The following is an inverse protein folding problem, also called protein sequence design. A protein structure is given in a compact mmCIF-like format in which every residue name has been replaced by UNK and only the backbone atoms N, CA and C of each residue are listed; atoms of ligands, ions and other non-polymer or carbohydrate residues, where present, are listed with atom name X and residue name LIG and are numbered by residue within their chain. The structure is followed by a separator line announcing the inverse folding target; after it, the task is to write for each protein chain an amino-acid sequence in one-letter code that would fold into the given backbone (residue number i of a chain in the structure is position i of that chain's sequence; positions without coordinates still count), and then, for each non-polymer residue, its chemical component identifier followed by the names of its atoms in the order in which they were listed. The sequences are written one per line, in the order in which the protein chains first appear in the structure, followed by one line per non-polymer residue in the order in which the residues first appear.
data_IF_225239523485
#
_entry.id   IF_225239523485
#
_cell.length_a   1.000
_cell.length_b   1.000
_cell.length_c   1.000
_cell.angle_alpha   90.00
_cell.angle_beta   90.00
_cell.angle_gamma   90.00
#
_symmetry.space_group_name_H-M   'P 1'
#
loop_
_entity.id
_entity.type
_entity.pdbx_description
1 polymer ?
#
# COMPACT_ATOMS: atom_id res chain seq x y z
N UNK A 1 -48.49 24.21 -41.40
CA UNK A 1 -47.99 25.08 -40.57
C UNK A 1 -47.78 24.69 -39.40
N UNK A 2 -46.36 23.76 -38.80
CA UNK A 2 -46.35 22.99 -37.38
C UNK A 2 -45.56 21.71 -37.62
N UNK A 3 -43.59 21.58 -37.47
CA UNK A 3 -43.50 20.73 -37.28
C UNK A 3 -43.35 20.83 -35.81
N UNK A 4 -44.14 19.63 -34.88
CA UNK A 4 -43.47 19.04 -33.64
C UNK A 4 -42.08 18.57 -33.39
N UNK A 5 -41.48 19.48 -33.18
CA UNK A 5 -40.07 19.12 -33.04
C UNK A 5 -40.05 18.07 -31.69
N UNK A 6 -40.01 17.13 -31.78
CA UNK A 6 -39.46 15.98 -30.52
C UNK A 6 -38.02 16.11 -30.60
N UNK A 7 -37.88 17.21 -29.66
CA UNK A 7 -36.54 17.80 -29.06
C UNK A 7 -36.29 15.99 -28.46
N UNK A 8 -35.48 15.23 -28.84
CA UNK A 8 -34.95 14.42 -28.35
C UNK A 8 -34.20 14.64 -27.16
N UNK A 9 -34.65 13.75 -25.96
CA UNK A 9 -34.40 13.96 -24.52
C UNK A 9 -32.59 13.48 -25.02
N UNK A 10 -31.43 14.68 -25.50
CA UNK A 10 -30.25 14.15 -25.22
C UNK A 10 -29.76 12.85 -24.15
N UNK A 11 -29.54 12.22 -24.34
CA UNK A 11 -28.74 11.69 -23.71
C UNK A 11 -27.54 12.48 -22.69
N UNK A 12 -27.93 13.04 -21.58
CA UNK A 12 -26.85 13.77 -20.86
C UNK A 12 -25.90 12.76 -20.19
N UNK A 13 -24.46 12.55 -21.17
CA UNK A 13 -23.82 11.77 -20.09
C UNK A 13 -23.53 12.23 -18.62
N UNK A 14 -23.40 11.20 -17.57
CA UNK A 14 -23.48 11.41 -16.09
C UNK A 14 -21.99 12.41 -16.23
N UNK A 15 -21.15 12.49 -17.11
CA UNK A 15 -19.79 13.28 -17.23
C UNK A 15 -20.32 14.62 -17.73
N UNK A 16 -21.95 15.11 -18.33
CA UNK A 16 -21.78 16.42 -18.32
C UNK A 16 -22.41 17.19 -17.33
N UNK A 17 -22.97 16.79 -16.00
CA UNK A 17 -23.20 17.12 -14.79
C UNK A 17 -22.18 17.93 -13.68
N UNK A 18 -22.47 18.59 -13.51
CA UNK A 18 -21.75 19.23 -11.86
C UNK A 18 -20.71 18.42 -11.22
N UNK A 19 -19.57 18.85 -10.69
CA UNK A 19 -18.85 17.95 -10.51
C UNK A 19 -18.80 17.03 -9.13
N UNK A 20 -19.72 18.03 -8.51
CA UNK A 20 -20.46 17.33 -6.97
C UNK A 20 -21.08 16.08 -7.43
N UNK A 21 -22.07 16.27 -8.11
CA UNK A 21 -23.03 15.69 -8.98
C UNK A 21 -22.73 14.43 -9.16
N UNK A 22 -21.53 14.12 -10.27
CA UNK A 22 -20.24 13.24 -10.71
C UNK A 22 -19.60 12.01 -9.55
N UNK A 23 -19.33 13.42 -8.53
CA UNK A 23 -18.57 12.53 -7.42
C UNK A 23 -19.51 11.70 -6.43
N UNK A 24 -20.75 12.88 -6.05
CA UNK A 24 -22.02 11.55 -5.52
C UNK A 24 -22.33 10.31 -6.03
N UNK A 25 -22.40 10.30 -7.58
CA UNK A 25 -22.66 9.19 -7.77
C UNK A 25 -21.64 8.11 -8.00
N UNK A 26 -20.13 8.50 -8.32
CA UNK A 26 -19.58 7.64 -8.47
C UNK A 26 -19.22 6.84 -7.36
N UNK A 27 -19.01 7.75 -5.79
CA UNK A 27 -18.63 7.26 -4.69
C UNK A 27 -19.48 6.39 -4.02
N UNK A 28 -20.76 6.21 -4.66
CA UNK A 28 -21.96 5.02 -4.51
C UNK A 28 -21.85 3.86 -5.26
N UNK A 29 -20.93 3.58 -6.81
CA UNK A 29 -20.84 2.51 -7.59
C UNK A 29 -19.88 1.70 -6.65
N UNK A 30 -20.16 0.50 -6.91
CA UNK A 30 -19.36 -0.89 -6.75
C UNK A 30 -17.96 -0.61 -7.26
N UNK A 31 -17.00 -1.50 -6.82
CA UNK A 31 -15.73 -0.90 -7.61
C UNK A 31 -15.42 -1.53 -8.67
N UNK A 32 -16.59 -2.85 -9.16
CA UNK A 32 -16.69 -3.93 -10.78
C UNK A 32 -16.84 -2.25 -11.60
N UNK A 33 -18.64 -1.90 -11.23
CA UNK A 33 -18.92 -0.85 -12.03
C UNK A 33 -17.61 0.35 -12.28
N UNK A 34 -16.79 0.61 -11.45
CA UNK A 34 -15.81 1.62 -11.50
C UNK A 34 -14.99 1.07 -12.54
N UNK A 35 -14.49 0.00 -12.16
CA UNK A 35 -13.51 -0.35 -13.17
C UNK A 35 -13.93 -0.30 -14.62
N UNK A 36 -15.36 -1.06 -14.60
CA UNK A 36 -15.75 -0.96 -16.32
C UNK A 36 -16.02 0.36 -16.61
N UNK A 37 -16.66 1.22 -15.95
CA UNK A 37 -16.87 2.63 -16.58
C UNK A 37 -15.14 3.29 -16.70
N UNK A 38 -13.74 2.56 -16.29
CA UNK A 38 -12.91 3.31 -16.75
C UNK A 38 -12.31 2.85 -18.04
N UNK A 39 -12.82 1.71 -18.83
CA UNK A 39 -12.74 1.04 -19.84
C UNK A 39 -13.93 1.69 -20.68
N UNK A 40 -14.26 2.76 -20.53
CA UNK A 40 -15.49 2.94 -21.48
C UNK A 40 -15.03 4.62 -22.13
N UNK A 41 -14.09 5.22 -21.59
CA UNK A 41 -13.73 6.08 -22.20
C UNK A 41 -12.39 6.61 -21.45
N UNK A 42 -11.57 8.24 -21.78
CA UNK A 42 -10.40 8.54 -20.89
C UNK A 42 -10.82 9.29 -19.95
N UNK A 43 -11.81 10.31 -20.03
CA UNK A 43 -12.69 10.94 -19.53
C UNK A 43 -12.90 9.94 -18.08
N UNK A 44 -13.84 9.23 -18.48
CA UNK A 44 -14.10 8.17 -17.51
C UNK A 44 -13.20 7.72 -16.37
N UNK A 45 -12.71 7.54 -17.39
CA UNK A 45 -11.06 6.84 -16.52
C UNK A 45 -10.42 7.62 -15.53
N UNK A 46 -10.10 9.17 -16.14
CA UNK A 46 -9.36 9.67 -15.34
C UNK A 46 -10.48 10.55 -14.15
N UNK A 47 -11.43 10.49 -13.93
CA UNK A 47 -12.61 10.80 -13.06
C UNK A 47 -12.18 9.38 -11.89
N UNK A 48 -12.65 8.21 -12.67
CA UNK A 48 -12.71 6.55 -11.88
C UNK A 48 -11.79 6.34 -11.29
N UNK A 49 -10.32 6.71 -11.87
CA UNK A 49 -9.13 6.20 -11.54
C UNK A 49 -8.75 6.53 -9.82
N UNK A 50 -8.85 7.71 -9.28
CA UNK A 50 -8.33 8.01 -8.04
C UNK A 50 -9.72 7.53 -6.95
N UNK A 51 -10.78 6.85 -7.17
CA UNK A 51 -11.76 6.19 -6.45
C UNK A 51 -11.24 4.63 -6.36
N UNK A 52 -10.87 3.92 -7.27
CA UNK A 52 -10.80 2.50 -7.66
C UNK A 52 -9.33 2.28 -6.96
N UNK A 53 -8.21 3.47 -6.81
CA UNK A 53 -6.95 3.10 -6.43
C UNK A 53 -7.45 3.90 -4.69
N UNK A 54 -8.21 4.45 -4.04
CA UNK A 54 -8.40 5.58 -3.30
C UNK A 54 -8.06 4.32 -1.95
N UNK A 55 -8.56 3.21 -1.90
CA UNK A 55 -8.64 1.88 -1.03
C UNK A 55 -8.46 0.47 -1.49
N UNK A 56 -7.09 0.23 -1.38
CA UNK A 56 -6.53 -1.00 -1.44
C UNK A 56 -5.61 -1.83 -0.74
N UNK A 57 -7.50 -3.10 -0.42
CA UNK A 57 -6.73 -4.42 0.61
C UNK A 57 -6.57 -5.61 -0.75
N UNK A 58 -5.39 -5.92 -0.28
CA UNK A 58 -4.34 -7.01 -0.60
C UNK A 58 -4.78 -8.54 0.47
N UNK A 59 -5.57 -8.81 0.24
CA UNK A 59 -6.10 -10.22 0.86
C UNK A 59 -5.01 -11.50 0.76
N UNK A 60 -4.05 -11.95 1.93
CA UNK A 60 -3.31 -12.87 1.71
C UNK A 60 -4.79 -14.36 1.82
N UNK A 61 -4.46 -15.27 1.18
CA UNK A 61 -5.12 -16.47 1.21
C UNK A 61 -3.92 -18.01 1.07
N UNK A 62 -4.19 -18.84 2.21
CA UNK A 62 -3.06 -19.87 1.71
C UNK A 62 -2.36 -20.32 0.23
N UNK A 63 -3.82 -20.61 -1.02
CA UNK A 63 -3.66 -21.17 -2.30
C UNK A 63 -3.95 -19.75 -3.00
N UNK A 64 -4.19 -18.44 -2.57
CA UNK A 64 -4.33 -17.48 -3.66
C UNK A 64 -3.51 -16.13 -3.10
N UNK A 65 -2.46 -16.17 -3.32
CA UNK A 65 -1.27 -15.08 -2.63
C UNK A 65 -1.83 -13.71 -3.56
N UNK A 66 -2.39 -12.45 -2.87
CA UNK A 66 -2.98 -11.67 -3.53
C UNK A 66 -1.52 -10.99 -4.87
N UNK A 67 -2.30 -10.31 -5.73
CA UNK A 67 -1.00 -9.53 -7.30
C UNK A 67 -0.46 -8.63 -6.50
N UNK A 68 0.30 -8.98 -5.08
CA UNK A 68 1.16 -7.61 -4.57
C UNK A 68 2.16 -7.02 -5.80
N UNK A 69 2.98 -8.05 -6.58
CA UNK A 69 4.13 -8.14 -7.49
C UNK A 69 3.15 -6.78 -9.00
N UNK A 70 2.35 -7.50 -9.10
CA UNK A 70 1.67 -6.72 -9.96
C UNK A 70 1.51 -5.09 -9.84
N UNK A 71 0.51 -4.93 -8.41
CA UNK A 71 0.35 -3.57 -8.16
C UNK A 71 1.59 -2.33 -7.96
N UNK A 72 2.70 -3.41 -7.57
CA UNK A 72 4.04 -3.01 -7.40
C UNK A 72 4.32 -2.03 -8.64
N UNK A 73 4.38 -3.23 -9.57
CA UNK A 73 5.07 -2.94 -10.92
C UNK A 73 4.10 -1.59 -11.72
N UNK A 74 2.92 -1.93 -11.42
CA UNK A 74 2.12 -0.77 -11.65
C UNK A 74 2.04 0.54 -11.25
N UNK A 75 2.47 0.73 -9.93
CA UNK A 75 2.81 2.11 -9.42
C UNK A 75 3.80 2.66 -9.63
N UNK A 76 5.05 1.46 -10.25
CA UNK A 76 6.54 1.67 -10.74
C UNK A 76 6.27 2.16 -12.24
N UNK A 77 5.20 1.89 -12.96
CA UNK A 77 4.83 2.23 -14.38
C UNK A 77 3.92 4.05 -14.38
N UNK A 78 2.93 3.88 -13.49
CA UNK A 78 2.43 4.34 -13.60
C UNK A 78 2.02 5.32 -11.62
N UNK A 79 3.00 6.24 -11.16
CA UNK A 79 3.78 6.91 -10.10
C UNK A 79 2.49 7.44 -9.51
N UNK A 80 1.71 8.31 -10.55
CA UNK A 80 0.65 9.32 -10.16
C UNK A 80 -0.61 7.95 -9.99
N UNK A 81 -1.01 6.85 -10.23
CA UNK A 81 -1.79 6.47 -8.92
C UNK A 81 -1.77 5.83 -7.61
N UNK A 82 -0.53 5.70 -7.85
CA UNK A 82 0.05 5.54 -6.11
C UNK A 82 -0.56 6.87 -4.80
N UNK A 83 -0.54 7.87 -5.73
CA UNK A 83 -0.67 9.47 -5.09
C UNK A 83 -2.32 9.25 -4.60
N UNK A 84 -3.11 8.20 -5.19
CA UNK A 84 -4.75 8.57 -4.96
C UNK A 84 -4.46 7.16 -3.84
N UNK A 85 -3.68 6.73 -3.48
CA UNK A 85 -4.17 5.72 -2.13
C UNK A 85 -3.96 6.82 -0.68
N UNK A 86 -5.20 6.21 -0.17
CA UNK A 86 -4.96 6.98 1.02
C UNK A 86 -5.34 5.74 2.29
N UNK A 87 -5.63 4.72 2.11
CA UNK A 87 -5.78 3.46 2.85
C UNK A 87 -5.17 1.70 2.14
N UNK A 88 -4.37 1.62 2.67
CA UNK A 88 -3.58 0.10 2.34
C UNK A 88 -3.81 -0.87 3.69
N UNK A 89 -4.66 -1.73 3.05
CA UNK A 89 -4.99 -2.96 3.86
C UNK A 89 -4.48 -4.10 3.58
N UNK A 90 -3.29 -4.68 4.37
CA UNK A 90 -2.25 -5.94 4.15
C UNK A 90 -2.85 -7.13 5.00
N UNK A 91 -4.14 -7.48 4.73
CA UNK A 91 -4.79 -8.77 5.51
C UNK A 91 -4.97 -9.85 5.03
N UNK A 92 -4.98 -10.87 6.03
CA UNK A 92 -4.85 -12.90 5.94
C UNK A 92 -5.79 -13.33 5.99
N UNK A 93 -6.36 -14.19 5.71
CA UNK A 93 -7.17 -15.21 6.24
C UNK A 93 -6.17 -16.57 5.85
N UNK A 94 -5.42 -16.93 6.60
CA UNK A 94 -4.81 -17.93 5.98
C UNK A 94 -4.11 -18.58 7.89
N UNK A 95 -4.10 -17.57 8.78
CA UNK A 95 -2.90 -17.94 9.36
C UNK A 95 -3.55 -18.21 11.01
N UNK A 96 -4.95 -17.98 11.23
CA UNK A 96 -5.78 -17.66 12.40
C UNK A 96 -5.60 -19.40 12.94
N UNK A 97 -5.94 -20.31 12.19
CA UNK A 97 -6.08 -21.49 12.55
C UNK A 97 -5.21 -22.27 12.22
N UNK A 98 -3.74 -22.40 13.41
CA UNK A 98 -2.83 -23.49 13.68
C UNK A 98 -2.85 -24.24 15.18
N UNK A 99 -3.29 -25.49 15.17
CA UNK A 99 -2.75 -26.12 16.44
C UNK A 99 -1.64 -25.59 16.90
N UNK A 100 -1.62 -25.60 18.08
CA UNK A 100 -0.19 -24.43 19.29
C UNK A 100 0.81 -25.73 18.72
N UNK A 101 0.80 -27.01 18.61
CA UNK A 101 1.99 -27.97 18.33
C UNK A 101 2.30 -27.85 16.90
N UNK A 102 1.88 -27.03 15.83
CA UNK A 102 2.52 -26.70 14.48
C UNK A 102 3.19 -25.19 14.42
N UNK A 103 3.71 -25.00 15.70
CA UNK A 103 5.10 -23.50 15.59
C UNK A 103 6.04 -23.77 14.84
N UNK A 104 6.17 -24.55 13.90
CA UNK A 104 7.18 -24.84 12.68
C UNK A 104 6.52 -22.82 12.09
N UNK A 105 7.14 -22.35 12.39
CA UNK A 105 7.40 -20.48 11.99
C UNK A 105 7.47 -20.72 10.46
N UNK A 106 6.60 -20.81 9.39
CA UNK A 106 6.23 -21.08 8.07
C UNK A 106 6.14 -19.78 8.11
N UNK A 107 7.42 -19.12 7.25
CA UNK A 107 7.44 -17.74 7.11
C UNK A 107 6.53 -17.64 5.83
N UNK A 108 5.53 -16.26 6.02
CA UNK A 108 4.85 -15.88 4.74
C UNK A 108 5.92 -16.36 3.71
N UNK A 109 4.92 -17.13 2.64
CA UNK A 109 5.53 -18.32 1.66
C UNK A 109 5.78 -16.98 0.91
N UNK A 110 7.00 -16.67 0.18
CA UNK A 110 7.60 -15.58 -0.84
C UNK A 110 6.31 -15.19 -1.82
N UNK A 111 6.12 -14.15 -1.82
CA UNK A 111 4.78 -13.69 -3.00
C UNK A 111 5.58 -14.11 -4.41
N UNK A 112 4.73 -14.76 -4.98
CA UNK A 112 4.49 -15.30 -6.28
C UNK A 112 5.52 -14.08 -7.15
N UNK A 113 6.52 -14.32 -7.84
CA UNK A 113 7.42 -13.44 -8.52
C UNK A 113 6.98 -14.33 -9.60
N UNK A 114 5.85 -13.23 -10.21
CA UNK A 114 5.50 -13.48 -11.47
C UNK A 114 5.61 -12.19 -12.53
N UNK A 115 6.37 -11.37 -12.30
CA UNK A 115 6.62 -10.31 -12.88
C UNK A 115 8.24 -9.66 -12.33
N UNK A 116 8.74 -9.42 -14.04
CA UNK A 116 9.73 -8.80 -13.86
C UNK A 116 9.75 -7.60 -13.27
N UNK A 117 10.55 -6.64 -11.89
CA UNK A 117 10.26 -5.41 -11.59
C UNK A 117 11.50 -4.38 -12.07
N UNK A 118 11.32 -3.20 -12.69
CA UNK A 118 12.69 -2.41 -13.31
C UNK A 118 13.56 -2.61 -11.87
N UNK A 119 14.68 -2.86 -11.79
CA UNK A 119 16.07 -2.57 -11.11
C UNK A 119 16.06 -0.92 -11.17
N UNK A 120 15.77 -0.54 -12.24
CA UNK A 120 16.37 1.04 -12.32
C UNK A 120 15.61 2.00 -11.36
N UNK A 121 14.10 1.89 -11.42
CA UNK A 121 13.16 2.09 -10.53
C UNK A 121 13.43 2.26 -9.05
N UNK A 122 13.15 0.59 -8.91
CA UNK A 122 13.24 0.62 -7.25
C UNK A 122 14.80 1.03 -7.09
N UNK A 123 16.02 1.70 -7.46
CA UNK A 123 17.05 1.80 -7.13
C UNK A 123 16.37 3.23 -6.72
N UNK A 124 15.63 3.83 -8.11
CA UNK A 124 15.76 5.44 -7.34
C UNK A 124 14.96 5.27 -6.04
N UNK A 125 13.82 4.44 -5.76
CA UNK A 125 13.17 4.71 -4.90
C UNK A 125 14.20 4.02 -3.27
N UNK A 126 14.68 3.62 -3.58
CA UNK A 126 15.69 2.76 -2.53
C UNK A 126 16.58 4.58 -1.97
N UNK A 127 17.22 4.65 -3.08
CA UNK A 127 18.25 6.01 -2.85
C UNK A 127 17.70 7.08 -2.15
N UNK A 128 15.86 6.93 -2.23
CA UNK A 128 15.60 8.42 -1.59
C UNK A 128 15.38 7.81 0.68
N UNK A 129 15.61 6.33 0.49
CA UNK A 129 15.79 6.10 1.95
C UNK A 129 16.40 5.61 2.12
N UNK A 130 18.26 5.56 1.75
CA UNK A 130 19.26 5.49 2.84
C UNK A 130 20.11 5.68 0.78
N UNK A 131 21.63 5.92 1.95
CA UNK A 131 22.28 5.94 1.31
C UNK A 131 23.35 5.04 0.81
N UNK A 132 22.86 4.23 1.93
CA UNK A 132 23.88 2.60 1.87
C UNK A 132 24.10 1.83 0.57
N UNK A 133 24.71 1.28 -0.20
CA UNK A 133 24.57 0.61 -1.73
C UNK A 133 24.36 -0.71 -1.25
N UNK A 134 24.70 -1.45 0.33
CA UNK A 134 24.42 -2.37 0.25
C UNK A 134 23.05 -2.98 0.93
N UNK A 135 22.37 -1.94 1.28
CA UNK A 135 21.08 -2.20 2.16
C UNK A 135 20.04 -1.64 0.89
N UNK A 136 20.49 -0.89 -0.54
CA UNK A 136 19.84 -0.99 -1.72
C UNK A 136 19.78 -1.88 -2.11
N UNK A 137 20.48 -2.83 -2.46
CA UNK A 137 21.28 -3.94 -3.35
C UNK A 137 20.03 -5.39 -2.76
N UNK A 138 20.58 -5.26 -1.30
CA UNK A 138 19.62 -6.22 -0.16
C UNK A 138 18.02 -5.82 -0.40
N UNK A 139 17.53 -4.39 -0.27
CA UNK A 139 15.91 -4.52 -0.81
C UNK A 139 15.58 -4.57 -1.95
N UNK A 140 16.67 -3.87 -2.90
CA UNK A 140 15.98 -4.76 -5.02
C UNK A 140 15.83 -6.40 -4.81
N UNK A 141 17.04 -7.65 -4.65
CA UNK A 141 17.17 -8.30 -4.34
C UNK A 141 16.18 -9.12 -3.36
N UNK A 142 15.55 -8.75 -2.25
CA UNK A 142 14.28 -9.27 -1.77
C UNK A 142 13.43 -8.96 -2.09
N UNK A 143 12.76 -7.86 -2.72
CA UNK A 143 11.75 -7.35 -3.21
C UNK A 143 11.54 -8.42 -4.77
N UNK A 144 12.33 -8.67 -5.35
CA UNK A 144 12.38 -9.36 -6.67
C UNK A 144 12.42 -11.03 -6.07
N UNK A 145 12.83 -11.42 -4.82
CA UNK A 145 12.88 -13.07 -4.92
C UNK A 145 11.23 -13.09 -4.16
N UNK A 146 10.10 -11.94 -3.86
CA UNK A 146 9.45 -11.63 -3.26
C UNK A 146 8.99 -11.91 -1.77
N UNK A 147 9.94 -11.10 -1.36
CA UNK A 147 9.69 -10.72 -0.07
C UNK A 147 8.71 -9.83 0.23
N UNK A 148 7.92 -10.30 1.64
CA UNK A 148 7.19 -9.36 1.71
C UNK A 148 6.91 -7.92 2.72
N UNK A 149 7.83 -8.15 3.33
CA UNK A 149 8.34 -6.74 3.83
C UNK A 149 8.82 -5.86 3.12
N UNK A 150 10.08 -6.59 1.89
CA UNK A 150 10.71 -5.74 1.34
C UNK A 150 9.14 -4.78 0.38
N UNK A 151 8.91 -5.75 -0.60
CA UNK A 151 7.76 -5.32 -1.41
C UNK A 151 6.52 -4.54 -0.92
N UNK A 152 6.39 -4.63 0.44
CA UNK A 152 5.64 -3.81 1.30
C UNK A 152 6.11 -2.53 1.25
N UNK A 153 7.49 -2.05 1.94
CA UNK A 153 8.57 -1.27 1.91
C UNK A 153 8.37 -0.07 0.50
N UNK A 154 8.29 -0.91 -0.46
CA UNK A 154 8.45 -0.31 -1.91
C UNK A 154 7.23 0.27 -1.93
N UNK A 155 6.06 -0.59 -2.01
CA UNK A 155 4.80 0.07 -2.10
C UNK A 155 4.54 1.36 -1.17
N UNK A 156 5.08 1.27 0.13
CA UNK A 156 4.80 2.47 1.11
C UNK A 156 5.50 4.20 0.30
N UNK A 157 6.90 3.50 -0.26
CA UNK A 157 7.63 5.00 -0.38
C UNK A 157 6.93 5.00 -1.60
N UNK A 158 5.72 4.38 -2.37
CA UNK A 158 5.44 5.31 -3.31
C UNK A 158 3.88 5.79 -3.17
N UNK A 159 3.32 5.88 -2.14
CA UNK A 159 2.08 6.36 -1.42
C UNK A 159 2.05 7.48 -0.97
N UNK A 160 2.26 8.95 -1.24
CA UNK A 160 2.81 10.25 -0.19
C UNK A 160 1.83 10.31 0.42
N UNK A 161 0.58 9.73 0.12
CA UNK A 161 -1.39 10.32 0.42
C UNK A 161 -1.73 9.24 1.62
N UNK A 162 -1.07 8.33 1.86
CA UNK A 162 -1.46 7.52 2.68
C UNK A 162 -2.09 8.01 4.17
N UNK A 163 -2.98 7.69 4.17
CA UNK A 163 -3.48 7.96 5.62
C UNK A 163 -3.70 6.82 6.42
N UNK A 164 -4.09 5.35 6.33
CA UNK A 164 -4.47 4.53 6.58
C UNK A 164 -3.25 3.20 6.39
N UNK A 165 -2.84 2.57 7.17
CA UNK A 165 -1.75 1.27 6.99
C UNK A 165 -2.17 -0.14 7.86
N UNK A 166 -2.50 -0.58 7.72
CA UNK A 166 -2.77 -1.93 8.46
C UNK A 166 -2.00 -3.22 7.83
N UNK A 167 -1.23 -4.03 8.78
CA UNK A 167 -0.71 -5.17 8.42
C UNK A 167 -1.60 -6.80 9.12
N UNK A 168 -1.69 -7.79 9.10
CA UNK A 168 -2.49 -8.99 9.24
C UNK A 168 -1.09 -9.88 9.62
N UNK A 169 -1.27 -10.30 10.86
CA UNK A 169 -0.05 -11.51 11.20
C UNK A 169 0.08 -12.26 9.93
N UNK A 170 -0.74 -12.72 8.71
CA UNK A 170 -0.14 -12.92 7.65
C UNK A 170 1.05 -12.29 6.63
N UNK A 171 0.84 -11.15 6.54
CA UNK A 171 1.85 -10.50 5.98
C UNK A 171 3.24 -10.70 6.21
N UNK A 172 3.73 -10.39 7.14
CA UNK A 172 4.94 -9.97 7.47
C UNK A 172 5.18 -10.53 9.05
N UNK A 173 6.56 -11.30 9.32
CA UNK A 173 6.89 -11.14 10.42
C UNK A 173 8.47 -10.00 10.45
N UNK A 174 8.72 -9.61 9.64
CA UNK A 174 9.66 -8.49 9.73
C UNK A 174 9.12 -7.27 9.28
N UNK A 175 10.15 -6.07 9.71
CA UNK A 175 9.47 -4.75 9.39
C UNK A 175 10.91 -4.36 8.80
N UNK A 176 11.91 -4.74 8.58
CA UNK A 176 12.85 -3.91 8.39
C UNK A 176 13.08 -3.24 7.47
N UNK A 177 12.29 -3.18 6.30
CA UNK A 177 12.33 -2.33 4.98
C UNK A 177 11.11 -1.06 5.11
N UNK A 178 10.00 -1.33 6.13
CA UNK A 178 8.99 -1.06 6.09
C UNK A 178 9.94 0.25 7.33
N UNK A 179 10.42 -0.50 8.33
CA UNK A 179 10.40 0.73 9.40
C UNK A 179 12.06 1.08 9.16
N UNK A 180 12.73 1.21 7.79
CA UNK A 180 13.40 1.89 7.06
C UNK A 180 13.12 3.11 6.17
N UNK A 181 11.83 2.62 5.73
CA UNK A 181 11.13 4.35 4.95
C UNK A 181 10.84 5.36 5.81
N UNK A 182 9.95 4.77 7.28
CA UNK A 182 9.18 5.40 8.22
C UNK A 182 10.67 6.30 8.75
N UNK A 183 11.83 5.46 9.65
CA UNK A 183 12.39 5.69 9.82
C UNK A 183 13.37 6.80 8.90
N UNK A 184 13.62 6.87 7.47
CA UNK A 184 13.93 8.02 7.06
C UNK A 184 13.25 8.99 6.53
N UNK A 185 11.78 9.05 6.47
CA UNK A 185 11.16 10.06 6.60
C UNK A 185 10.36 11.29 7.70
N UNK A 186 11.50 10.30 8.83
CA UNK A 186 11.72 10.98 9.83
C UNK A 186 12.36 11.81 10.41
N UNK A 187 13.83 11.39 10.13
CA UNK A 187 15.33 12.14 9.55
C UNK A 187 14.98 13.42 8.82
N UNK A 188 15.07 14.13 8.64
CA UNK A 188 14.66 15.81 8.23
C UNK A 188 16.22 16.18 8.50
N UNK A 189 16.84 15.78 8.09
CA UNK A 189 18.65 16.38 8.12
C UNK A 189 18.33 17.97 6.85
N UNK A 190 19.03 18.83 7.48
CA UNK A 190 19.29 20.34 6.34
C UNK A 190 19.44 20.30 5.50
N UNK A 191 20.93 19.23 4.92
CA UNK A 191 21.56 18.92 3.70
C UNK A 191 20.19 18.40 2.24
N UNK A 192 19.04 17.55 3.40
CA UNK A 192 18.08 16.99 2.21
C UNK A 192 17.07 17.94 1.21
N UNK A 193 17.50 19.06 1.01
CA UNK A 193 16.68 20.31 0.57
C UNK A 193 17.03 20.29 -1.01
N UNK A 194 17.66 19.33 -1.55
CA UNK A 194 18.05 19.42 -3.27
C UNK A 194 17.69 18.27 -3.21
N UNK A 195 17.47 17.36 -2.75
CA UNK A 195 16.79 15.56 -3.85
C UNK A 195 15.43 15.03 -3.29
N UNK A 196 15.37 14.51 -4.60
CA UNK A 196 13.61 14.02 -4.41
C UNK A 196 13.50 13.31 -3.53
N UNK A 197 12.48 13.86 -2.79
CA UNK A 197 11.92 12.76 -1.20
C UNK A 197 11.05 11.66 -1.19
N UNK A 198 11.48 11.18 -0.21
CA UNK A 198 10.68 9.98 0.38
C UNK A 198 9.16 11.35 1.11
N UNK A 199 7.78 10.87 0.96
CA UNK A 199 6.39 11.15 1.56
C UNK A 199 6.80 11.68 3.20
N UNK A 200 6.48 12.53 3.26
CA UNK A 200 6.60 12.82 4.57
C UNK A 200 5.00 12.21 5.71
N UNK A 201 4.34 11.70 4.81
CA UNK A 201 3.56 11.29 5.47
C UNK A 201 2.31 11.78 6.36
N UNK A 202 2.40 12.65 6.36
CA UNK A 202 1.66 13.90 6.95
C UNK A 202 -0.16 13.84 7.00
N UNK A 203 -0.46 12.70 6.22
CA UNK A 203 -2.09 12.33 6.12
C UNK A 203 -2.02 11.58 6.96
N UNK A 204 -0.66 10.20 7.37
CA UNK A 204 -1.06 9.02 7.89
C UNK A 204 -1.40 9.10 9.32
N UNK A 205 -2.72 8.38 9.84
CA UNK A 205 -3.58 8.92 10.87
C UNK A 205 -3.41 7.14 11.85
N UNK A 206 -3.32 6.43 10.83
CA UNK A 206 -3.88 4.97 11.45
C UNK A 206 -2.57 4.11 10.91
N UNK A 207 -2.02 3.18 11.71
CA UNK A 207 -1.30 2.06 11.65
C UNK A 207 -1.42 1.11 12.38
N UNK A 208 -1.71 0.08 11.98
CA UNK A 208 -2.28 -0.95 12.72
C UNK A 208 -0.79 -2.63 12.00
N UNK A 209 -0.18 -3.13 12.96
CA UNK A 209 1.01 -3.54 12.79
C UNK A 209 0.66 -5.32 13.94
N UNK A 210 1.19 -6.25 13.23
CA UNK A 210 1.15 -7.45 14.38
C UNK A 210 2.63 -7.45 14.78
N UNK A 211 2.41 -6.58 16.11
CA UNK A 211 3.94 -7.05 16.72
C UNK A 211 4.48 -8.19 17.25
N UNK A 212 5.09 -9.06 16.88
CA UNK A 212 5.38 -10.52 17.37
C UNK A 212 6.07 -10.29 17.80
N UNK A 213 6.02 -10.16 18.94
CA UNK A 213 6.70 -10.30 20.98
C UNK A 213 6.79 -11.97 20.75
N UNK A 214 7.42 -12.17 20.27
CA UNK A 214 7.58 -13.73 20.70
C UNK A 214 8.80 -13.96 21.64
N UNK A 215 8.64 -13.81 23.16
CA UNK A 215 9.48 -13.66 24.03
C UNK A 215 10.16 -15.16 23.94
N UNK A 216 10.14 -16.11 23.00
CA UNK A 216 10.73 -17.95 23.80
C UNK A 216 11.33 -17.66 22.10
N UNK A 217 11.42 -17.40 21.10
CA UNK A 217 11.98 -18.11 19.67
C UNK A 217 12.71 -17.04 19.29
N UNK A 218 13.14 -15.88 19.51
CA UNK A 218 13.96 -14.93 18.87
C UNK A 218 14.90 -14.50 19.71
N UNK A 219 16.41 -15.17 19.77
CA UNK A 219 17.59 -14.75 20.73
C UNK A 219 17.98 -13.10 20.24
N UNK A 220 17.66 -12.81 18.72
CA UNK A 220 17.89 -11.51 18.46
C UNK A 220 16.46 -10.91 18.32
N UNK A 221 16.51 -9.86 18.77
CA UNK A 221 15.15 -8.71 18.25
C UNK A 221 15.84 -8.56 17.30
N UNK A 222 15.10 -8.60 15.89
CA UNK A 222 16.06 -8.04 14.85
C UNK A 222 14.89 -7.23 14.42
N UNK A 223 14.07 -6.10 15.12
CA UNK A 223 13.26 -5.18 14.54
C UNK A 223 13.03 -3.77 15.74
N UNK A 224 14.46 -3.97 16.95
CA UNK A 224 13.79 -2.59 18.23
C UNK A 224 13.36 -1.62 17.44
N UNK A 225 14.69 -1.11 16.83
CA UNK A 225 14.99 0.19 16.53
C UNK A 225 13.77 0.58 15.25
N UNK A 226 13.74 -0.36 14.42
CA UNK A 226 12.86 -0.15 13.17
C UNK A 226 11.59 -0.51 13.62
N UNK A 227 11.11 -1.12 14.55
CA UNK A 227 9.66 -0.58 15.05
C UNK A 227 9.26 0.40 15.68
N UNK A 228 10.80 0.74 16.90
CA UNK A 228 10.55 2.60 16.75
C UNK A 228 10.08 3.62 16.02
N UNK A 229 10.73 3.44 14.63
CA UNK A 229 10.93 4.70 13.70
C UNK A 229 9.22 5.00 13.45
N UNK A 230 7.97 4.02 13.45
CA UNK A 230 6.55 3.92 13.22
C UNK A 230 6.42 4.90 14.68
N UNK A 231 6.95 4.51 15.86
CA UNK A 231 6.43 5.85 16.49
C UNK A 231 6.84 7.02 16.43
N UNK A 232 7.72 7.53 15.52
CA UNK A 232 8.00 8.67 15.18
C UNK A 232 7.41 9.32 13.63
N UNK A 233 6.42 8.42 13.24
CA UNK A 233 5.93 9.00 11.96
C UNK A 233 4.64 10.45 12.49
N UNK A 234 4.76 11.32 11.89
CA UNK A 234 3.78 12.49 12.60
C UNK A 234 2.44 11.88 12.32
N UNK A 235 1.39 12.52 13.34
CA UNK A 235 -0.07 12.63 13.23
C UNK A 235 -0.95 11.04 13.51
N UNK A 236 -0.59 10.27 14.36
CA UNK A 236 -0.82 8.67 14.69
C UNK A 236 -1.74 9.15 15.74
N UNK A 237 -3.32 8.65 15.54
CA UNK A 237 -4.40 8.99 16.66
C UNK A 237 -4.73 7.77 16.89
N UNK A 238 -4.30 6.60 16.33
CA UNK A 238 -4.59 5.66 16.95
C UNK A 238 -3.56 4.58 16.79
N UNK A 239 -2.39 3.85 17.53
CA UNK A 239 -1.89 2.40 17.52
C UNK A 239 -2.99 1.45 18.03
N UNK A 240 -3.88 0.30 17.31
CA UNK A 240 -4.33 -0.83 17.83
C UNK A 240 -3.14 -1.81 17.82
N UNK A 241 -2.78 -2.68 19.04
CA UNK A 241 -2.18 -3.48 19.18
C UNK A 241 -3.47 -4.75 19.52
N UNK A 242 -3.10 -5.61 18.35
CA UNK A 242 -3.97 -7.03 18.92
C UNK A 242 -3.05 -8.32 19.61
N UNK A 243 -2.38 -7.55 21.11
CA UNK A 243 -2.68 -8.29 21.95
C UNK A 243 -3.46 -8.89 22.96
N UNK A 244 -4.26 -9.50 23.17
CA UNK A 244 -5.65 -10.30 23.81
C UNK A 244 -5.10 -9.95 25.02
N UNK A 245 -6.98 -9.15 25.68
CA UNK A 245 -7.04 -8.71 27.08
C UNK A 245 -5.98 -9.54 28.05
N UNK A 246 -5.11 -8.35 28.85
CA UNK A 246 -4.62 -9.12 30.07
C UNK A 246 -5.30 -8.76 31.13
N UNK A 247 -6.51 -9.66 31.62
CA UNK A 247 -7.13 -9.28 32.52
C UNK A 247 -6.67 -9.33 34.22
#
# INVERSE_FOLDING_TARGET
QYPVLLNGIASMSIFESPREVQLAILERLPLCDLIALSLTSKDARHKVEPLIYSDITLTWKLKDPPPTMLLLRTFLDRPELASYVRRLDLDGEGFRIRPPYLYNTQKPIALPNIVTLSTEKLSQIAKYTTNSPEIINSWIHEAQSGSSDAVAGFLISLMPNLAWLSFSEDWTNEVKYIGLVFGSATYRTFEDSFQPRLPTYESLKHIKLPLFIDEEYYLDPPNTLDVLSLFYVPNIGTYQYDGGCVG
#
